data_IF_963954177778
#
_entry.id   IF_963954177778
#
_cell.length_a   1.000
_cell.length_b   1.000
_cell.length_c   1.000
_cell.angle_alpha   90.00
_cell.angle_beta   90.00
_cell.angle_gamma   90.00
#
_symmetry.space_group_name_H-M   'P 1'
#
loop_
_entity.id
_entity.type
_entity.pdbx_description
1 polymer ?
#
# COMPACT_ATOMS: atom_id res chain seq x y z
N UNK A 1 -8.30 -19.78 -21.64
CA UNK A 1 -8.79 -18.97 -20.22
C UNK A 1 -10.04 -18.18 -20.54
N UNK A 2 -11.36 -18.18 -20.63
CA UNK A 2 -12.29 -17.69 -21.57
C UNK A 2 -13.79 -18.02 -20.69
N UNK A 3 -13.61 -17.01 -19.71
CA UNK A 3 -14.97 -16.88 -19.62
C UNK A 3 -14.97 -15.60 -18.58
N UNK A 4 -15.34 -14.13 -18.92
CA UNK A 4 -15.03 -12.99 -18.51
C UNK A 4 -16.75 -12.81 -17.34
N UNK A 5 -16.55 -14.07 -16.04
CA UNK A 5 -17.52 -13.61 -15.26
C UNK A 5 -17.37 -12.42 -14.17
N UNK A 6 -18.16 -11.52 -14.90
CA UNK A 6 -18.35 -9.98 -13.84
C UNK A 6 -18.31 -10.22 -12.51
N UNK A 7 -17.31 -10.14 -11.68
CA UNK A 7 -16.96 -10.17 -10.40
C UNK A 7 -18.11 -9.00 -10.04
N UNK A 8 -19.33 -9.61 -9.22
CA UNK A 8 -20.37 -8.96 -8.20
C UNK A 8 -19.79 -7.44 -7.65
N UNK A 9 -18.32 -7.50 -7.58
CA UNK A 9 -18.06 -6.38 -6.80
C UNK A 9 -17.39 -5.59 -8.05
N UNK A 10 -17.82 -4.11 -8.42
CA UNK A 10 -17.36 -3.18 -9.24
C UNK A 10 -16.05 -3.04 -9.32
N UNK A 11 -14.85 -2.74 -8.22
CA UNK A 11 -13.86 -2.08 -7.95
C UNK A 11 -12.80 -3.71 -8.54
N UNK A 12 -13.50 -4.68 -8.34
CA UNK A 12 -12.61 -5.98 -8.80
C UNK A 12 -13.05 -6.18 -10.74
N UNK A 13 -13.84 -5.82 -11.38
CA UNK A 13 -14.01 -5.51 -12.37
C UNK A 13 -13.29 -4.43 -12.85
N UNK A 14 -13.23 -3.30 -12.31
CA UNK A 14 -12.55 -2.26 -13.07
C UNK A 14 -11.39 -2.94 -13.49
N UNK A 15 -10.58 -3.36 -11.93
CA UNK A 15 -9.06 -4.11 -12.18
C UNK A 15 -8.74 -5.14 -12.97
N UNK A 16 -9.76 -5.77 -13.68
CA UNK A 16 -9.65 -7.06 -14.08
C UNK A 16 -8.86 -6.74 -15.46
N UNK A 17 -8.96 -5.41 -15.99
CA UNK A 17 -7.68 -5.58 -17.30
C UNK A 17 -6.39 -4.93 -16.68
N UNK A 18 -6.12 -4.58 -15.36
CA UNK A 18 -4.65 -4.22 -14.64
C UNK A 18 -3.77 -5.38 -15.22
N UNK A 19 -3.39 -6.63 -15.19
CA UNK A 19 -2.88 -7.50 -15.26
C UNK A 19 -2.04 -7.35 -16.87
N UNK A 20 -2.82 -7.56 -17.72
CA UNK A 20 -2.63 -7.21 -19.26
C UNK A 20 -2.45 -5.70 -19.17
N UNK A 21 -2.98 -4.78 -18.84
CA UNK A 21 -1.88 -3.36 -18.80
C UNK A 21 -0.38 -3.71 -18.12
N UNK A 22 -0.49 -3.92 -17.11
CA UNK A 22 1.05 -4.20 -16.31
C UNK A 22 1.71 -4.79 -17.07
N UNK A 23 1.72 -5.67 -17.69
CA UNK A 23 2.41 -6.55 -18.76
C UNK A 23 2.92 -5.90 -19.96
N UNK A 24 2.16 -5.30 -20.77
CA UNK A 24 2.40 -4.19 -21.88
C UNK A 24 3.69 -3.24 -21.17
N UNK A 25 3.36 -2.98 -20.04
CA UNK A 25 4.49 -1.85 -19.87
C UNK A 25 5.74 -2.20 -19.28
N UNK A 26 5.92 -2.66 -18.32
CA UNK A 26 6.54 -3.12 -16.90
C UNK A 26 7.44 -4.17 -17.73
N UNK A 27 7.11 -5.40 -17.82
CA UNK A 27 8.00 -6.66 -18.07
C UNK A 27 7.41 -7.47 -17.17
N UNK A 28 7.22 -8.77 -17.32
CA UNK A 28 7.06 -9.85 -16.42
C UNK A 28 6.63 -9.91 -14.59
N UNK A 29 8.21 -9.77 -14.41
CA UNK A 29 8.19 -9.33 -12.93
C UNK A 29 7.50 -8.49 -12.09
N UNK A 30 7.55 -7.54 -12.90
CA UNK A 30 7.46 -5.79 -12.49
C UNK A 30 6.43 -5.91 -12.47
N UNK A 31 5.47 -6.71 -13.80
CA UNK A 31 3.65 -6.47 -13.71
C UNK A 31 3.46 -7.19 -12.68
N UNK A 32 3.96 -8.37 -12.28
CA UNK A 32 3.25 -9.22 -11.26
C UNK A 32 3.25 -8.80 -9.92
N UNK A 33 4.39 -7.86 -9.68
CA UNK A 33 4.80 -6.71 -8.65
C UNK A 33 3.62 -5.84 -8.59
N UNK A 34 3.54 -5.34 -9.55
CA UNK A 34 1.88 -4.43 -9.71
C UNK A 34 0.56 -4.63 -9.42
N UNK A 35 0.58 -6.11 -10.12
CA UNK A 35 -0.91 -6.51 -9.83
C UNK A 35 -0.95 -6.97 -8.69
N UNK A 36 0.08 -7.81 -8.16
CA UNK A 36 0.10 -8.29 -6.91
C UNK A 36 -0.53 -7.00 -5.10
N UNK A 37 0.42 -6.20 -5.51
CA UNK A 37 0.84 -4.24 -4.77
C UNK A 37 -0.45 -3.89 -5.07
N UNK A 38 -1.76 -4.09 -6.11
CA UNK A 38 -2.95 -3.41 -5.88
C UNK A 38 -3.85 -4.77 -5.77
N UNK A 39 -3.90 -5.60 -5.59
CA UNK A 39 -5.07 -6.68 -4.96
C UNK A 39 -4.61 -6.58 -3.87
N UNK A 40 -3.40 -6.72 -2.82
CA UNK A 40 -3.68 -6.53 -1.13
C UNK A 40 -3.63 -5.00 -0.79
N UNK A 41 -3.60 -4.20 -1.52
CA UNK A 41 -4.52 -2.78 -1.55
C UNK A 41 -5.42 -2.79 -1.54
N UNK A 42 -6.12 -3.30 -2.68
CA UNK A 42 -7.53 -3.73 -2.18
C UNK A 42 -8.04 -4.26 -1.01
N UNK A 43 -7.48 -5.27 -0.79
CA UNK A 43 -7.80 -6.00 0.23
C UNK A 43 -7.51 -5.00 1.56
N UNK A 44 -6.56 -4.58 1.72
CA UNK A 44 -6.46 -3.71 3.03
C UNK A 44 -7.39 -3.01 3.12
N UNK A 45 -7.10 -2.16 2.13
CA UNK A 45 -9.04 -1.01 2.10
C UNK A 45 -10.40 -1.63 2.70
N UNK A 46 -10.40 -2.84 1.99
CA UNK A 46 -11.76 -3.61 3.00
C UNK A 46 -11.81 -4.14 4.88
N UNK A 47 -10.40 -4.21 4.51
CA UNK A 47 -10.18 -5.01 6.14
C UNK A 47 -10.61 -3.41 6.89
N UNK A 48 -9.51 -2.00 6.62
CA UNK A 48 -9.80 -1.19 7.24
C UNK A 48 -11.06 -1.18 7.84
N UNK A 49 -12.16 -0.26 6.45
CA UNK A 49 -13.76 -0.43 6.47
C UNK A 49 -14.09 -1.51 7.72
N UNK A 50 -13.90 -2.57 7.44
CA UNK A 50 -14.66 -3.79 8.76
C UNK A 50 -14.17 -3.30 9.62
N UNK A 51 -12.71 -3.21 10.40
CA UNK A 51 -12.02 -2.47 11.03
C UNK A 51 -12.44 -1.28 12.07
N UNK A 52 -12.81 -0.47 11.27
CA UNK A 52 -13.23 0.87 11.55
C UNK A 52 -14.53 0.67 12.34
N UNK A 53 -15.56 -0.30 12.20
CA UNK A 53 -16.87 -0.77 12.44
C UNK A 53 -17.15 -1.08 13.82
N UNK A 54 -16.00 -2.26 14.66
CA UNK A 54 -15.57 -2.59 15.89
C UNK A 54 -15.42 -2.05 17.27
N UNK A 55 -15.84 -1.69 18.06
CA UNK A 55 -15.08 -1.34 19.15
C UNK A 55 -13.98 -1.48 19.53
N UNK A 56 -12.78 -0.04 19.72
CA UNK A 56 -11.50 -0.28 20.04
C UNK A 56 -10.90 -0.98 20.92
N UNK A 57 -10.52 -2.48 20.68
CA UNK A 57 -10.34 -3.38 21.46
C UNK A 57 -8.53 -3.55 21.08
N UNK A 58 -7.63 -3.22 22.42
CA UNK A 58 -6.18 -3.22 22.36
C UNK A 58 -5.61 -3.58 20.91
N UNK A 59 -5.46 -2.91 20.06
CA UNK A 59 -4.11 -2.56 19.02
C UNK A 59 -3.72 -4.23 19.11
N UNK A 60 -3.67 -4.75 18.41
CA UNK A 60 -2.71 -6.46 18.44
C UNK A 60 -1.66 -6.04 17.23
N UNK A 61 -0.79 -5.61 18.32
CA UNK A 61 0.81 -5.34 18.03
C UNK A 61 1.14 -5.75 16.41
N UNK A 62 0.83 -6.79 15.93
CA UNK A 62 0.89 -7.69 14.73
C UNK A 62 -0.08 -7.28 13.42
N UNK A 63 -1.27 -6.93 13.68
CA UNK A 63 -2.19 -6.42 12.70
C UNK A 63 -1.54 -4.83 12.16
N UNK A 64 -1.48 -3.82 12.94
CA UNK A 64 -0.31 -2.51 12.47
C UNK A 64 0.71 -2.63 11.82
N UNK A 65 1.62 -3.82 12.41
CA UNK A 65 3.03 -4.59 11.84
C UNK A 65 2.67 -4.77 10.50
N UNK A 66 1.31 -5.75 9.90
CA UNK A 66 1.44 -6.44 8.35
C UNK A 66 0.50 -4.78 7.70
N UNK A 67 0.14 -3.86 8.29
CA UNK A 67 -0.27 -3.46 7.04
C UNK A 67 0.39 -2.34 6.61
N UNK A 68 1.31 -2.12 7.02
CA UNK A 68 2.19 -0.63 6.73
C UNK A 68 3.69 -1.34 5.99
N UNK A 69 3.74 -2.89 5.65
CA UNK A 69 4.99 -2.94 5.06
C UNK A 69 5.51 -2.47 3.79
N UNK A 70 4.67 -3.32 2.62
CA UNK A 70 5.04 -2.86 1.14
C UNK A 70 3.90 -2.33 -0.05
N UNK A 71 2.54 -3.01 0.26
CA UNK A 71 1.48 -3.36 -1.03
C UNK A 71 1.60 -2.35 -1.96
N UNK A 72 1.24 -1.10 -1.84
CA UNK A 72 0.66 -0.13 -3.16
C UNK A 72 2.34 0.42 -3.15
N UNK A 73 3.13 0.69 -2.18
CA UNK A 73 4.75 1.09 -2.90
C UNK A 73 5.69 0.37 -3.59
N UNK A 74 5.19 -0.47 -3.74
CA UNK A 74 5.60 -1.69 -4.79
C UNK A 74 5.63 -1.32 -6.08
N UNK A 75 3.98 -1.38 -6.38
CA UNK A 75 3.33 -0.82 -7.80
C UNK A 75 4.25 0.46 -7.93
N UNK A 76 4.05 1.78 -6.80
CA UNK A 76 4.92 3.01 -7.32
C UNK A 76 6.37 3.17 -7.71
N UNK A 77 6.87 1.72 -7.07
CA UNK A 77 8.90 1.58 -6.94
C UNK A 77 8.41 1.10 -8.58
N UNK A 78 7.95 0.20 -8.90
CA UNK A 78 8.09 0.18 -10.18
C UNK A 78 7.89 0.75 -11.43
N UNK A 79 7.09 2.02 -10.92
CA UNK A 79 6.82 2.80 -12.39
C UNK A 79 7.78 3.50 -12.66
N UNK A 80 9.18 3.70 -11.30
CA UNK A 80 9.81 4.47 -11.81
C UNK A 80 11.07 3.74 -12.03
N UNK A 81 10.97 2.23 -12.24
CA UNK A 81 11.85 1.59 -12.98
C UNK A 81 12.19 1.07 -14.05
N UNK A 82 12.99 1.30 -15.44
CA UNK A 82 13.28 1.00 -16.48
C UNK A 82 12.98 -0.25 -16.45
N UNK A 83 11.33 -0.33 -17.72
CA UNK A 83 11.27 -1.51 -18.08
C UNK A 83 12.42 -2.90 -18.24
N UNK A 84 13.27 -1.88 -19.22
CA UNK A 84 14.60 -3.13 -19.42
C UNK A 84 15.51 -3.24 -18.72
N UNK A 85 15.02 -2.63 -17.52
CA UNK A 85 16.45 -3.12 -16.15
C UNK A 85 15.67 -4.38 -15.33
N UNK A 86 17.12 -5.35 -15.59
CA UNK A 86 16.82 -6.92 -14.70
C UNK A 86 16.46 -6.70 -13.90
N UNK A 87 15.57 -7.73 -13.30
CA UNK A 87 15.16 -7.74 -11.81
C UNK A 87 16.52 -7.78 -10.82
N UNK A 88 17.49 -8.38 -10.93
CA UNK A 88 18.49 -8.89 -10.13
C UNK A 88 19.19 -7.52 -9.67
N UNK A 89 19.29 -6.73 -10.55
CA UNK A 89 19.70 -5.22 -10.25
C UNK A 89 19.24 -4.56 -8.75
N UNK A 90 17.67 -4.67 -9.54
CA UNK A 90 17.08 -3.69 -8.31
C UNK A 90 16.40 -4.53 -6.95
N UNK A 91 16.78 -5.44 -7.16
CA UNK A 91 15.94 -6.35 -6.14
C UNK A 91 16.39 -6.24 -4.58
N UNK A 92 17.50 -5.44 -4.32
CA UNK A 92 18.43 -5.45 -3.04
C UNK A 92 17.52 -3.93 -2.80
N UNK A 93 17.37 -3.23 -3.77
CA UNK A 93 17.14 -1.62 -3.36
C UNK A 93 15.08 -1.72 -3.54
N UNK A 94 14.41 -2.65 -3.66
CA UNK A 94 13.19 -2.31 -3.87
C UNK A 94 12.36 -2.36 -2.46
N UNK A 95 13.28 -2.91 -1.44
CA UNK A 95 12.73 -2.38 0.44
C UNK A 95 13.14 -1.58 0.59
N UNK A 96 13.85 -0.82 0.17
CA UNK A 96 14.74 0.97 0.55
C UNK A 96 13.44 1.97 -0.31
N UNK A 97 13.75 1.48 -1.70
CA UNK A 97 12.91 2.48 -2.30
C UNK A 97 11.34 2.50 -2.02
N UNK A 98 10.83 1.41 -1.35
CA UNK A 98 9.62 1.52 -1.21
C UNK A 98 9.11 1.94 -0.01
N UNK A 99 10.38 1.83 1.19
CA UNK A 99 10.33 2.38 2.64
C UNK A 99 10.46 4.21 2.49
N UNK A 100 11.12 4.49 1.58
CA UNK A 100 11.45 6.30 1.13
C UNK A 100 10.30 6.50 0.93
N UNK A 101 9.36 6.11 -0.10
CA UNK A 101 7.84 6.56 -0.84
C UNK A 101 7.55 6.44 0.80
N UNK A 102 7.11 5.46 1.44
CA UNK A 102 5.97 5.09 2.80
C UNK A 102 5.87 6.06 3.40
N UNK A 103 7.80 6.50 3.72
CA UNK A 103 7.96 7.25 4.81
C UNK A 103 7.43 9.53 4.17
N UNK A 104 8.08 9.13 2.60
CA UNK A 104 7.89 10.53 2.14
C UNK A 104 6.32 10.90 2.39
N UNK A 105 5.44 9.97 2.50
CA UNK A 105 4.31 10.09 1.95
C UNK A 105 3.45 10.83 3.15
N UNK A 106 4.03 9.47 4.38
CA UNK A 106 3.62 10.26 5.66
C UNK A 106 3.90 11.42 6.46
N UNK A 107 4.80 11.63 5.89
CA UNK A 107 5.60 13.42 6.10
C UNK A 107 4.94 14.37 5.51
N UNK A 108 4.17 13.99 3.85
CA UNK A 108 4.27 15.47 3.43
C UNK A 108 2.91 15.19 3.30
N UNK A 109 1.94 14.33 3.49
CA UNK A 109 0.33 13.57 3.69
C UNK A 109 -0.29 14.36 5.57
N UNK A 110 1.10 14.62 6.02
CA UNK A 110 0.55 14.35 7.80
C UNK A 110 -0.10 15.81 7.58
N UNK A 111 0.06 17.09 7.19
CA UNK A 111 -0.81 18.35 7.27
C UNK A 111 -2.28 18.14 6.76
N UNK A 112 -2.31 17.36 6.27
CA UNK A 112 -3.67 17.12 5.33
C UNK A 112 -4.60 16.21 6.19
N UNK A 113 -3.86 15.27 6.68
CA UNK A 113 -4.24 14.38 7.48
C UNK A 113 -5.19 14.42 8.79
N UNK A 114 -3.69 15.68 9.33
CA UNK A 114 -4.30 16.33 10.61
C UNK A 114 -5.37 17.17 10.51
N UNK A 115 -5.44 17.93 9.36
CA UNK A 115 -6.83 19.07 8.79
C UNK A 115 -8.02 18.21 8.80
N UNK A 116 -7.88 16.83 8.25
CA UNK A 116 -8.89 15.96 8.32
C UNK A 116 -8.96 14.52 10.08
N UNK A 117 -8.43 15.10 10.39
CA UNK A 117 -8.91 14.13 11.95
C UNK A 117 -8.46 12.91 11.98
N UNK A 118 -7.60 12.17 10.84
CA UNK A 118 -7.28 11.12 10.53
C UNK A 118 -6.46 10.32 11.41
N UNK A 119 -6.75 9.38 12.19
CA UNK A 119 -6.60 8.97 13.26
C UNK A 119 -5.55 7.40 13.08
N UNK A 120 -5.56 6.88 11.83
CA UNK A 120 -5.39 6.05 11.52
C UNK A 120 -3.95 5.76 10.98
N UNK A 121 -3.21 7.06 10.56
CA UNK A 121 -2.23 7.52 10.07
C UNK A 121 -0.52 6.79 10.82
N UNK A 122 0.03 6.77 10.23
CA UNK A 122 1.64 6.19 10.63
C UNK A 122 1.68 7.28 11.76
N UNK A 123 2.27 8.06 11.91
CA UNK A 123 2.40 9.50 12.88
C UNK A 123 1.57 9.50 14.24
N UNK A 124 0.13 9.10 13.74
CA UNK A 124 -0.88 9.06 14.75
C UNK A 124 -1.05 7.80 15.92
N UNK A 125 -0.61 6.94 15.09
CA UNK A 125 -0.07 5.38 15.62
C UNK A 125 1.02 5.23 16.38
N UNK A 126 2.34 5.99 15.89
CA UNK A 126 3.31 6.41 16.36
C UNK A 126 2.95 7.05 17.98
N UNK A 127 2.58 8.21 17.58
CA UNK A 127 1.98 9.15 18.78
C UNK A 127 1.37 8.16 19.96
N UNK A 128 0.70 7.19 19.72
CA UNK A 128 -0.32 6.82 20.32
C UNK A 128 0.74 5.40 21.01
N UNK A 129 1.56 4.76 20.65
CA UNK A 129 2.48 4.02 20.94
C UNK A 129 3.12 4.56 22.11
N UNK A 130 3.93 5.45 21.76
CA UNK A 130 5.23 6.02 22.21
C UNK A 130 4.64 7.00 23.22
N UNK A 131 3.24 7.20 23.39
CA UNK A 131 2.97 8.01 24.34
C UNK A 131 3.14 9.72 24.62
N UNK A 132 3.91 9.98 23.24
CA UNK A 132 4.22 11.30 22.83
C UNK A 132 3.58 11.81 21.88
N UNK A 133 3.57 13.45 21.80
CA UNK A 133 3.03 14.28 20.48
C UNK A 133 3.19 13.85 19.64
N UNK A 134 2.51 14.34 17.99
CA UNK A 134 3.14 14.13 16.98
C UNK A 134 4.01 14.34 17.08
N UNK A 135 4.43 15.75 17.30
CA UNK A 135 5.53 16.09 16.46
C UNK A 135 6.85 15.94 17.17
N UNK A 136 7.07 15.39 18.13
CA UNK A 136 7.75 14.51 18.33
C UNK A 136 8.11 13.29 17.97
N UNK A 137 7.52 12.31 17.07
CA UNK A 137 7.54 11.36 16.57
C UNK A 137 7.11 11.50 15.00
N UNK A 138 7.29 12.97 14.62
CA UNK A 138 7.54 13.30 13.02
C UNK A 138 8.80 12.93 12.63
#
# INVERSE_FOLDING_TARGET
FGSSECHPNKVRNDISGLPNEAYRHFGEVAADLIVHACLEFVTARVLEVQDSTKEPKQIPSRYTKMKNIFSIFEAFAMFILPRKLPYHVYMRALPFICRLINCTNDVLSFYKEECASETGTLISLLARACGEPKDKVL
#
